data_IF_548983411907
#
_entry.id   IF_548983411907
#
_cell.length_a   1.000
_cell.length_b   1.000
_cell.length_c   1.000
_cell.angle_alpha   90.00
_cell.angle_beta   90.00
_cell.angle_gamma   90.00
#
_symmetry.space_group_name_H-M   'P 1'
#
loop_
_entity.id
_entity.type
_entity.pdbx_description
1 polymer ?
#
# COMPACT_ATOMS: atom_id res chain seq x y z
N UNK A 1 -9.47 -8.05 -13.39
CA UNK A 1 -9.33 -7.67 -11.77
C UNK A 1 -10.07 -9.42 -11.22
N UNK A 2 -10.91 -10.01 -11.89
CA UNK A 2 -11.45 -11.72 -11.22
C UNK A 2 -10.25 -12.16 -10.76
N UNK A 3 -8.72 -12.21 -11.66
CA UNK A 3 -7.52 -13.28 -11.26
C UNK A 3 -7.74 -12.65 -9.64
N UNK A 4 -7.42 -11.50 -8.99
CA UNK A 4 -7.51 -10.67 -7.73
C UNK A 4 -9.02 -11.24 -6.42
N UNK A 5 -10.03 -11.30 -7.53
CA UNK A 5 -11.11 -11.68 -6.82
C UNK A 5 -11.18 -13.14 -6.55
N UNK A 6 -10.64 -13.91 -7.14
CA UNK A 6 -10.17 -15.24 -7.61
C UNK A 6 -9.27 -15.51 -6.28
N UNK A 7 -8.04 -15.26 -5.81
CA UNK A 7 -6.75 -15.28 -4.94
C UNK A 7 -7.26 -14.97 -3.56
N UNK A 8 -8.03 -13.59 -3.51
CA UNK A 8 -8.40 -13.43 -2.36
C UNK A 8 -9.25 -14.13 -1.52
N UNK A 9 -10.13 -14.85 -2.32
CA UNK A 9 -11.16 -16.11 -1.78
C UNK A 9 -10.51 -16.96 -1.50
N UNK A 10 -9.50 -17.48 -2.60
CA UNK A 10 -8.52 -18.86 -1.82
C UNK A 10 -7.73 -18.54 -0.66
N UNK A 11 -7.20 -17.23 -0.90
CA UNK A 11 -6.37 -16.78 0.21
C UNK A 11 -7.62 -17.19 1.87
N UNK A 12 -8.50 -16.15 1.78
CA UNK A 12 -9.47 -16.12 2.86
C UNK A 12 -9.65 -18.21 3.31
N UNK A 13 -9.99 -18.67 2.29
CA UNK A 13 -9.82 -20.57 2.35
C UNK A 13 -8.75 -21.54 3.11
N UNK A 14 -7.48 -21.02 2.76
CA UNK A 14 -6.46 -21.11 2.97
C UNK A 14 -5.79 -20.69 5.17
N UNK A 15 -6.09 -19.68 4.93
CA UNK A 15 -5.88 -18.83 6.39
C UNK A 15 -6.92 -19.82 7.23
N UNK A 16 -8.46 -19.53 7.10
CA UNK A 16 -9.46 -20.52 7.63
C UNK A 16 -9.06 -21.56 8.03
N UNK A 17 -8.82 -22.43 6.89
CA UNK A 17 -8.36 -24.13 7.20
C UNK A 17 -6.68 -24.13 7.99
N UNK A 18 -5.82 -23.21 8.16
CA UNK A 18 -4.68 -23.05 8.86
C UNK A 18 -5.37 -23.33 10.19
N UNK A 19 -6.36 -21.95 10.55
CA UNK A 19 -7.05 -21.67 12.04
C UNK A 19 -8.28 -22.21 12.39
N UNK A 20 -8.45 -23.86 11.84
CA UNK A 20 -9.57 -23.95 11.98
C UNK A 20 -10.42 -24.14 13.70
N UNK A 21 -9.23 -24.45 14.07
CA UNK A 21 -9.59 -24.06 15.54
C UNK A 21 -9.30 -23.10 17.00
N UNK A 22 -8.70 -22.09 15.73
CA UNK A 22 -8.63 -20.33 16.05
C UNK A 22 -9.00 -19.39 15.44
N UNK A 23 -10.63 -18.99 15.81
CA UNK A 23 -11.45 -18.19 14.88
C UNK A 23 -10.91 -16.74 15.19
N UNK A 24 -10.17 -16.41 16.26
CA UNK A 24 -9.84 -15.19 16.09
C UNK A 24 -8.61 -14.80 15.33
N UNK A 25 -7.43 -15.95 14.83
CA UNK A 25 -6.40 -15.77 14.65
C UNK A 25 -6.71 -16.02 12.94
N UNK A 26 -8.40 -16.67 12.86
CA UNK A 26 -8.67 -16.74 11.51
C UNK A 26 -9.02 -15.28 10.76
N UNK A 27 -9.91 -14.82 11.47
CA UNK A 27 -10.35 -13.46 11.47
C UNK A 27 -9.21 -12.10 11.48
N UNK A 28 -8.24 -12.43 12.01
CA UNK A 28 -7.39 -11.63 12.33
C UNK A 28 -6.58 -11.06 10.96
N UNK A 29 -6.55 -12.23 10.47
CA UNK A 29 -5.31 -12.01 8.87
C UNK A 29 -6.26 -12.41 7.64
N UNK A 30 -7.53 -12.65 7.85
CA UNK A 30 -8.63 -12.16 6.94
C UNK A 30 -8.66 -11.02 6.35
N UNK A 31 -8.35 -11.15 4.52
CA UNK A 31 -8.35 -10.13 3.58
C UNK A 31 -9.87 -9.53 3.39
N UNK A 32 -9.86 -8.47 4.06
CA UNK A 32 -11.72 -7.98 3.54
C UNK A 32 -11.51 -6.68 2.56
N UNK A 33 -12.92 -6.21 1.65
CA UNK A 33 -13.19 -5.75 0.50
C UNK A 33 -14.32 -4.90 1.24
N UNK A 34 -14.07 -3.43 1.35
CA UNK A 34 -15.30 -2.67 0.98
C UNK A 34 -15.79 -2.44 -0.40
N UNK A 35 -16.26 -3.25 -0.87
CA UNK A 35 -17.25 -3.14 -2.22
C UNK A 35 -17.66 -2.05 -2.40
N UNK A 36 -18.15 -1.31 -1.52
CA UNK A 36 -19.52 -0.13 -2.12
C UNK A 36 -18.42 1.09 -2.00
N UNK A 37 -17.59 1.39 -2.60
CA UNK A 37 -17.56 2.95 -2.93
C UNK A 37 -18.07 3.72 -3.67
N UNK A 38 -18.90 4.79 -3.68
CA UNK A 38 -19.26 5.78 -4.39
C UNK A 38 -18.51 6.39 -5.31
N UNK A 39 -18.99 5.98 -6.62
CA UNK A 39 -18.50 6.87 -7.68
C UNK A 39 -17.91 8.58 -7.37
N UNK A 40 -18.82 9.09 -6.81
CA UNK A 40 -18.34 10.45 -6.29
C UNK A 40 -16.93 10.54 -5.38
N UNK A 41 -16.56 9.77 -4.21
CA UNK A 41 -15.39 9.21 -3.70
C UNK A 41 -14.02 9.28 -4.85
N UNK A 42 -14.34 8.72 -5.74
CA UNK A 42 -13.63 8.00 -6.97
C UNK A 42 -12.82 9.39 -7.75
N UNK A 43 -13.95 10.35 -7.93
CA UNK A 43 -14.18 11.35 -8.73
C UNK A 43 -13.71 12.66 -7.83
N UNK A 44 -14.07 12.44 -6.34
CA UNK A 44 -13.19 13.79 -5.54
C UNK A 44 -11.84 13.01 -5.31
N UNK A 45 -11.36 11.73 -5.47
CA UNK A 45 -9.89 11.58 -5.70
C UNK A 45 -9.66 12.03 -6.41
N UNK A 46 -9.93 12.06 -7.79
CA UNK A 46 -8.98 12.14 -8.91
C UNK A 46 -7.98 13.20 -9.23
N UNK A 47 -8.06 14.49 -8.65
CA UNK A 47 -7.51 16.20 -8.49
C UNK A 47 -6.60 15.27 -7.42
N UNK A 48 -6.53 15.06 -6.36
CA UNK A 48 -5.10 15.07 -5.85
C UNK A 48 -4.35 13.83 -6.39
N UNK A 49 -4.49 13.09 -7.10
CA UNK A 49 -2.98 12.36 -7.78
C UNK A 49 -2.51 13.49 -8.97
N UNK A 50 -2.52 14.44 -9.18
CA UNK A 50 -1.68 15.11 -9.96
C UNK A 50 -1.40 14.90 -11.26
N UNK A 51 -1.50 13.54 -11.24
CA UNK A 51 -0.92 12.91 -13.29
C UNK A 51 -2.69 11.76 -13.45
N UNK A 52 -2.18 11.46 -14.42
CA UNK A 52 -2.77 10.25 -14.85
C UNK A 52 -3.48 9.06 -13.93
N UNK A 53 -4.23 8.94 -13.64
CA UNK A 53 -4.84 7.41 -12.44
C UNK A 53 -4.47 6.41 -13.86
N UNK A 54 -3.99 5.21 -13.30
CA UNK A 54 -4.10 4.12 -14.43
C UNK A 54 -5.61 3.69 -14.63
N UNK A 55 -6.23 3.43 -15.19
CA UNK A 55 -7.49 2.35 -15.33
C UNK A 55 -7.40 1.54 -14.80
N UNK A 56 -6.42 0.59 -14.39
CA UNK A 56 -6.26 -0.93 -13.41
C UNK A 56 -6.35 -0.54 -11.82
N UNK A 57 -6.32 0.89 -11.82
CA UNK A 57 -6.58 1.54 -10.13
C UNK A 57 -7.86 1.69 -10.27
N UNK A 58 -8.58 2.30 -11.43
CA UNK A 58 -9.95 2.78 -11.33
C UNK A 58 -10.73 1.81 -11.35
N UNK A 59 -10.44 0.58 -11.95
CA UNK A 59 -11.22 -0.74 -11.81
C UNK A 59 -11.13 -1.17 -10.87
N UNK A 60 -10.02 -1.27 -10.18
CA UNK A 60 -9.88 -1.86 -8.73
C UNK A 60 -10.79 -0.96 -7.25
N UNK A 61 -10.79 0.15 -7.82
CA UNK A 61 -11.71 0.91 -6.19
C UNK A 61 -13.10 0.23 -7.28
N UNK A 62 -13.51 0.38 -8.06
CA UNK A 62 -14.80 -0.01 -8.57
C UNK A 62 -15.54 -1.32 -8.40
N UNK A 63 -14.60 -1.68 -8.07
CA UNK A 63 -15.07 -3.82 -7.97
C UNK A 63 -14.32 -3.90 -6.82
N UNK A 64 -13.90 -3.81 -6.21
CA UNK A 64 -13.29 -4.09 -5.08
C UNK A 64 -13.04 -2.76 -3.67
N UNK A 65 -13.08 -1.70 -3.99
CA UNK A 65 -12.79 -0.51 -3.15
C UNK A 65 -11.76 -0.77 -2.74
N UNK A 66 -11.60 -1.41 -1.48
CA UNK A 66 -10.47 -1.78 -0.63
C UNK A 66 -9.89 -3.00 -0.79
N UNK A 67 -8.64 -3.21 -0.05
CA UNK A 67 -8.09 -4.58 0.53
C UNK A 67 -7.36 -4.23 1.75
N UNK A 68 -7.71 -5.00 2.62
CA UNK A 68 -6.97 -5.28 4.07
C UNK A 68 -7.22 -6.36 4.96
N UNK A 69 -6.80 -6.37 6.00
CA UNK A 69 -6.97 -7.11 6.69
C UNK A 69 -6.89 -6.61 8.19
N UNK A 70 -6.77 -7.21 9.49
CA UNK A 70 -7.43 -6.54 10.80
C UNK A 70 -5.43 -6.91 11.38
N UNK A 71 -4.84 -7.21 10.72
CA UNK A 71 -3.23 -7.81 11.19
C UNK A 71 -2.29 -6.38 11.18
N UNK A 72 -2.78 -5.34 11.48
CA UNK A 72 -1.87 -4.23 12.23
C UNK A 72 -0.31 -3.98 11.88
N UNK A 73 -0.23 -4.94 13.40
CA UNK A 73 1.72 -4.90 13.95
C UNK A 73 2.14 -6.44 12.79
N UNK A 74 1.52 -7.12 12.22
CA UNK A 74 2.37 -8.79 11.72
C UNK A 74 1.08 -8.85 10.23
N UNK A 75 2.13 -9.36 9.65
CA UNK A 75 1.65 -9.89 8.26
C UNK A 75 0.10 -8.68 7.39
N UNK A 76 0.70 -7.60 7.76
CA UNK A 76 -0.29 -6.93 7.26
C UNK A 76 -0.50 -5.99 5.93
N UNK A 77 -1.85 -6.18 5.24
CA UNK A 77 -1.80 -5.45 4.01
C UNK A 77 -3.41 -3.94 4.00
N UNK A 78 -2.96 -3.05 3.60
CA UNK A 78 -3.58 -1.81 3.43
C UNK A 78 -3.70 -1.37 1.77
N UNK A 79 -4.62 -1.36 1.41
CA UNK A 79 -4.74 -0.46 0.13
C UNK A 79 -5.95 -0.02 0.12
N UNK A 80 -6.43 1.65 0.81
CA UNK A 80 -6.74 2.32 1.25
C UNK A 80 -8.32 2.71 0.45
N UNK A 81 -9.66 2.67 0.93
CA UNK A 81 -10.90 3.14 0.45
C UNK A 81 -10.62 4.43 0.01
N UNK A 82 -11.41 5.40 -1.02
CA UNK A 82 -11.29 6.67 -1.85
C UNK A 82 -11.53 7.51 -0.17
N UNK A 83 -12.50 7.14 0.37
CA UNK A 83 -13.24 7.64 1.10
C UNK A 83 -11.94 8.07 2.38
N UNK A 84 -11.31 6.56 2.69
CA UNK A 84 -10.25 6.79 3.62
C UNK A 84 -8.98 7.45 3.35
N UNK A 85 -9.00 7.60 1.63
CA UNK A 85 -7.50 8.86 1.41
C UNK A 85 -8.26 10.17 1.68
N UNK A 86 -9.49 10.73 1.30
CA UNK A 86 -9.97 11.40 1.39
C UNK A 86 -9.69 12.50 2.56
N UNK A 87 -10.19 11.19 3.35
CA UNK A 87 -10.50 11.63 4.91
C UNK A 87 -8.77 12.14 5.55
N UNK A 88 -8.20 11.11 4.82
CA UNK A 88 -6.52 11.58 5.43
C UNK A 88 -6.23 12.74 4.59
N UNK A 89 -6.35 13.32 3.28
CA UNK A 89 -6.11 14.46 2.83
C UNK A 89 -6.63 15.59 3.09
N UNK A 90 -7.65 15.53 3.64
CA UNK A 90 -8.20 16.77 3.71
C UNK A 90 -8.72 16.87 5.55
N UNK A 91 -7.71 16.09 6.62
CA UNK A 91 -7.26 16.83 8.19
C UNK A 91 -6.69 17.36 8.37
N UNK A 92 -6.67 18.30 9.57
CA UNK A 92 -5.82 19.16 10.15
C UNK A 92 -5.27 18.26 10.83
N UNK A 93 -5.22 17.33 11.29
CA UNK A 93 -3.99 16.52 12.35
C UNK A 93 -3.05 15.99 11.74
N UNK A 94 -1.69 16.75 12.10
CA UNK A 94 -0.82 16.36 11.63
C UNK A 94 -0.48 14.80 11.26
N UNK A 95 -0.38 14.18 12.49
CA UNK A 95 -0.26 12.78 12.85
C UNK A 95 -0.92 11.87 11.57
N UNK A 96 -2.46 12.19 11.03
CA UNK A 96 -3.24 11.81 10.17
C UNK A 96 -3.22 11.78 8.87
N UNK A 97 -2.63 13.04 9.02
CA UNK A 97 -2.97 13.86 7.57
C UNK A 97 -1.46 13.34 6.81
N UNK A 98 -2.19 13.09 5.19
CA UNK A 98 -1.70 13.19 4.19
C UNK A 98 -1.35 14.10 3.50
N UNK A 99 -0.19 14.21 3.36
CA UNK A 99 0.24 15.50 2.37
C UNK A 99 0.10 15.76 1.08
N UNK A 100 0.16 14.48 0.50
CA UNK A 100 0.00 14.25 -1.11
C UNK A 100 -0.42 12.95 -1.36
N UNK A 101 -0.66 12.57 -2.34
CA UNK A 101 -0.60 11.32 -2.82
C UNK A 101 0.80 10.31 -3.24
N UNK A 102 1.77 11.64 -3.28
CA UNK A 102 2.98 10.82 -3.59
C UNK A 102 3.47 10.14 -2.60
N UNK A 103 4.50 9.51 -2.96
CA UNK A 103 5.39 7.94 -2.46
C UNK A 103 5.57 8.36 -1.27
N UNK A 104 6.71 9.48 -0.81
CA UNK A 104 7.77 9.74 0.22
C UNK A 104 6.67 10.42 1.19
N UNK A 105 5.43 11.11 1.03
CA UNK A 105 4.60 11.88 1.87
C UNK A 105 3.57 10.87 2.42
N UNK A 106 3.01 9.75 1.66
CA UNK A 106 2.48 8.76 2.20
C UNK A 106 3.41 7.69 3.07
N UNK A 107 4.76 7.70 2.99
CA UNK A 107 5.62 6.47 3.77
C UNK A 107 5.50 7.41 5.07
N UNK A 108 5.83 8.93 5.36
CA UNK A 108 5.77 9.87 6.24
C UNK A 108 4.82 9.76 7.13
N UNK A 109 3.68 9.67 6.65
CA UNK A 109 1.88 9.58 6.85
C UNK A 109 2.30 8.15 7.54
N UNK A 110 2.59 6.80 7.06
CA UNK A 110 2.71 5.95 7.86
C UNK A 110 3.07 5.33 9.25
N UNK A 111 4.39 6.08 9.20
CA UNK A 111 4.99 6.40 10.56
C UNK A 111 4.37 8.30 11.46
N UNK A 112 3.27 7.89 11.21
CA UNK A 112 2.98 9.38 11.89
C UNK A 112 3.11 10.65 12.03
N UNK A 113 3.76 10.89 10.52
CA UNK A 113 4.53 12.11 10.00
C UNK A 113 5.98 12.44 10.42
N UNK A 114 6.11 11.34 11.99
CA UNK A 114 7.44 11.28 12.83
C UNK A 114 8.84 10.69 12.06
N UNK A 115 9.33 11.59 11.12
CA UNK A 115 10.22 10.61 10.23
C UNK A 115 11.23 11.60 10.07
N UNK A 116 11.78 12.15 10.71
CA UNK A 116 13.04 13.08 10.93
C UNK A 116 14.05 13.13 10.05
N UNK A 117 14.79 12.06 9.68
CA UNK A 117 15.65 11.26 8.71
C UNK A 117 15.15 12.24 7.18
N UNK A 118 13.97 12.20 6.63
CA UNK A 118 13.46 13.02 5.80
C UNK A 118 13.60 14.42 5.33
N UNK A 119 13.93 14.70 6.76
CA UNK A 119 13.80 15.87 6.85
C UNK A 119 15.82 17.29 6.47
N UNK A 120 16.68 15.78 6.46
CA UNK A 120 18.00 16.03 6.14
C UNK A 120 17.80 16.02 4.65
N UNK A 121 16.94 15.55 3.40
CA UNK A 121 17.13 14.79 2.11
C UNK A 121 16.73 16.26 1.51
N UNK A 122 17.26 16.41 0.45
CA UNK A 122 17.07 17.21 -0.85
C UNK A 122 15.17 17.44 -0.65
N UNK A 123 14.83 18.70 -0.41
CA UNK A 123 13.43 18.83 -1.16
C UNK A 123 13.01 18.82 -2.19
N UNK A 124 14.21 19.22 -3.26
CA UNK A 124 13.76 19.15 -4.77
C UNK A 124 13.98 17.63 -5.07
N UNK A 125 14.35 16.44 -4.46
CA UNK A 125 14.19 15.11 -4.91
C UNK A 125 13.04 14.50 -4.42
N UNK A 126 12.64 15.19 -2.96
CA UNK A 126 11.62 14.45 -2.27
C UNK A 126 10.12 15.02 -3.42
N UNK A 127 10.33 16.26 -3.47
CA UNK A 127 9.37 16.88 -4.43
C UNK A 127 9.26 16.32 -5.67
N UNK A 128 10.40 16.26 -6.53
CA UNK A 128 10.16 15.22 -7.83
C UNK A 128 9.85 13.84 -7.39
N UNK A 129 9.92 13.06 -6.35
CA UNK A 129 9.57 11.97 -6.06
C UNK A 129 8.17 11.86 -6.11
N UNK A 130 7.49 12.19 -5.28
CA UNK A 130 6.15 12.95 -4.80
C UNK A 130 5.10 13.15 -5.93
N UNK A 131 5.68 14.00 -7.02
CA UNK A 131 5.40 14.14 -7.99
C UNK A 131 5.28 13.29 -9.32
N UNK A 132 5.96 12.13 -9.26
CA UNK A 132 6.24 11.13 -10.58
C UNK A 132 5.50 9.90 -9.92
N UNK A 133 5.50 9.71 -8.54
CA UNK A 133 5.30 8.43 -8.02
C UNK A 133 4.49 8.45 -6.81
N UNK A 134 3.14 7.71 -6.90
CA UNK A 134 2.24 7.79 -6.07
C UNK A 134 1.69 6.59 -5.80
N UNK A 135 1.93 6.74 -4.00
CA UNK A 135 1.27 5.53 -3.38
C UNK A 135 0.31 5.11 -3.49
N UNK A 136 -0.20 3.61 -3.39
CA UNK A 136 -2.18 3.18 -3.94
C UNK A 136 -2.10 2.50 -2.36
N UNK A 137 -1.03 1.73 -1.15
CA UNK A 137 -0.86 1.22 -0.47
C UNK A 137 -0.14 0.57 0.10
N UNK A 138 0.26 -0.51 1.08
CA UNK A 138 1.48 -1.10 1.77
C UNK A 138 1.22 -2.72 2.51
N UNK A 139 2.26 -3.36 2.17
CA UNK A 139 2.23 -4.27 3.32
C UNK A 139 3.18 -4.60 3.69
N UNK A 140 2.92 -5.77 5.26
CA UNK A 140 4.07 -6.55 5.95
C UNK A 140 3.84 -7.90 5.39
N UNK A 141 4.90 -8.84 5.54
CA UNK A 141 4.84 -10.19 5.80
C UNK A 141 6.05 -10.75 6.69
N UNK A 142 6.83 -10.14 7.42
CA UNK A 142 7.60 -10.82 8.15
C UNK A 142 7.44 -10.63 10.04
N UNK A 143 6.11 -10.40 9.72
CA UNK A 143 5.70 -10.74 11.59
C UNK A 143 6.34 -9.42 12.28
N UNK A 144 6.32 -8.52 12.02
CA UNK A 144 7.44 -7.74 12.38
C UNK A 144 6.80 -5.81 11.79
N UNK A 145 6.61 -4.83 12.76
CA UNK A 145 6.56 -3.60 12.39
C UNK A 145 7.38 -2.80 11.72
N UNK A 146 8.52 -3.10 11.78
CA UNK A 146 9.83 -2.77 11.37
C UNK A 146 9.95 -1.94 9.93
N UNK A 147 9.37 -2.81 9.25
CA UNK A 147 9.70 -2.95 7.98
C UNK A 147 8.26 -2.98 7.14
N UNK A 148 7.80 -2.07 5.53
CA UNK A 148 6.66 -2.33 5.22
C UNK A 148 7.24 -2.24 3.69
N UNK A 149 6.40 -2.59 2.72
CA UNK A 149 6.48 -2.80 1.39
C UNK A 149 5.86 -1.72 0.54
N UNK A 150 5.97 -0.92 0.14
CA UNK A 150 5.03 0.54 -0.39
C UNK A 150 4.67 0.60 -1.94
N UNK A 151 3.51 0.20 -2.21
CA UNK A 151 2.49 -0.05 -3.29
C UNK A 151 3.20 1.06 -4.04
N UNK A 152 3.45 1.55 -5.26
CA UNK A 152 3.23 3.08 -6.14
C UNK A 152 3.24 2.46 -7.23
N UNK A 153 2.29 3.19 -8.49
CA UNK A 153 2.45 3.85 -9.39
C UNK A 153 3.18 4.68 -9.69
N UNK A 154 4.04 4.73 -11.15
CA UNK A 154 4.56 5.86 -12.06
C UNK A 154 3.62 6.45 -13.17
N UNK A 155 4.36 7.36 -13.55
CA UNK A 155 3.49 8.20 -14.92
C UNK A 155 3.44 7.43 -16.23
N UNK A 156 4.40 6.41 -16.39
CA UNK A 156 4.05 5.53 -17.25
C UNK A 156 2.37 4.40 -16.97
N UNK A 157 1.81 4.63 -15.36
CA UNK A 157 1.16 4.03 -15.00
C UNK A 157 1.21 2.18 -14.75
N UNK A 158 2.76 1.91 -14.77
CA UNK A 158 3.37 0.78 -14.36
C UNK A 158 2.87 0.71 -12.81
N UNK A 159 3.02 -0.23 -11.64
CA UNK A 159 3.38 -0.64 -10.36
C UNK A 159 4.84 -1.16 -9.82
N UNK A 160 5.04 -0.73 -9.02
CA UNK A 160 6.43 -0.82 -7.99
C UNK A 160 5.69 -1.29 -6.67
N UNK A 161 7.17 -1.39 -6.13
CA UNK A 161 7.11 -1.64 -4.61
C UNK A 161 8.43 -1.45 -4.02
N UNK A 162 8.95 -0.50 -3.05
CA UNK A 162 9.88 0.29 -2.48
C UNK A 162 9.46 -0.62 -0.91
N UNK A 163 11.20 -1.17 -0.69
CA UNK A 163 10.99 -1.12 0.80
C UNK A 163 11.44 -0.47 1.44
N UNK A 164 11.04 -0.35 3.06
CA UNK A 164 11.45 0.89 3.44
C UNK A 164 11.38 -0.61 5.37
N UNK A 165 12.74 -0.39 5.84
CA UNK A 165 12.77 -0.57 7.13
C UNK A 165 13.43 0.37 8.11
N UNK A 166 12.45 0.80 9.37
CA UNK A 166 12.71 1.76 9.99
C UNK A 166 14.06 2.40 10.51
N UNK A 167 14.64 1.30 10.55
CA UNK A 167 16.84 1.40 10.69
C UNK A 167 17.02 1.47 9.60
N UNK A 168 16.97 1.37 8.85
CA UNK A 168 17.71 1.35 7.28
C UNK A 168 17.47 2.55 6.28
N UNK A 169 17.07 3.53 6.69
CA UNK A 169 16.80 5.06 6.32
C UNK A 169 17.82 4.89 4.88
N UNK A 170 18.96 4.78 5.14
CA UNK A 170 20.05 5.07 4.40
C UNK A 170 20.10 3.86 3.13
N UNK A 171 19.73 2.76 3.35
CA UNK A 171 18.81 1.79 1.92
C UNK A 171 17.80 2.27 1.64
N UNK A 172 16.75 2.67 2.20
CA UNK A 172 15.78 3.31 1.29
C UNK A 172 16.19 4.52 0.45
N UNK A 173 16.66 5.13 0.74
CA UNK A 173 17.48 6.19 0.26
C UNK A 173 18.27 5.74 -1.32
N UNK A 174 18.86 5.19 -0.90
CA UNK A 174 20.00 4.85 -1.51
C UNK A 174 19.86 3.49 -2.91
N UNK A 175 19.11 2.19 -2.79
CA UNK A 175 18.30 1.40 -2.85
C UNK A 175 17.28 1.95 -3.85
N UNK A 176 16.52 2.39 -3.67
CA UNK A 176 15.14 2.79 -3.85
C UNK A 176 15.20 4.36 -4.48
N UNK A 177 15.12 4.94 -3.97
CA UNK A 177 14.41 6.81 -3.84
C UNK A 177 15.44 7.31 -4.38
N UNK A 178 16.88 7.14 -4.59
CA UNK A 178 18.08 7.84 -5.59
C UNK A 178 17.76 7.19 -6.76
N UNK A 179 17.27 6.06 -7.33
CA UNK A 179 17.36 5.48 -8.64
C UNK A 179 15.77 5.88 -9.05
N UNK A 180 15.17 6.57 -8.09
CA UNK A 180 13.63 6.99 -9.01
C UNK A 180 14.05 8.25 -9.10
N UNK A 181 14.87 8.65 -8.74
CA UNK A 181 15.65 10.30 -9.68
C UNK A 181 15.54 10.13 -11.14
N UNK A 182 16.19 9.14 -11.60
CA UNK A 182 17.02 8.46 -12.51
C UNK A 182 15.61 8.01 -13.90
N UNK A 183 15.34 6.83 -12.92
CA UNK A 183 14.22 6.34 -14.10
C UNK A 183 13.42 5.36 -13.21
N UNK A 184 12.38 4.76 -13.63
CA UNK A 184 11.18 4.30 -12.83
C UNK A 184 11.51 2.89 -12.54
N UNK A 185 11.75 2.45 -11.40
CA UNK A 185 11.42 0.89 -11.16
C UNK A 185 10.23 -0.30 -11.74
N UNK A 186 9.05 0.40 -11.63
CA UNK A 186 7.58 0.08 -11.65
C UNK A 186 7.61 -0.40 -13.06
N UNK A 187 7.48 -1.56 -13.11
CA UNK A 187 7.59 -2.70 -14.54
C UNK A 187 5.78 -3.15 -14.63
N UNK A 188 5.29 -3.56 -13.21
CA UNK A 188 4.17 -4.82 -12.98
C UNK A 188 2.59 -4.30 -13.61
N UNK A 189 2.45 -4.91 -13.32
CA UNK A 189 0.30 -4.78 -13.70
C UNK A 189 -0.35 -4.63 -12.05
N UNK A 190 -1.55 -3.63 -11.76
CA UNK A 190 -1.58 -3.51 -10.62
C UNK A 190 -2.28 -5.34 -10.23
N UNK A 191 -3.27 -6.15 -10.57
CA UNK A 191 -3.12 -7.13 -10.62
C UNK A 191 -2.17 -8.24 -10.17
N UNK A 192 -1.26 -8.39 -10.66
CA UNK A 192 -0.36 -9.27 -10.89
C UNK A 192 0.35 -9.05 -9.50
N UNK A 193 0.70 -7.74 -9.53
CA UNK A 193 1.79 -7.21 -8.48
C UNK A 193 0.85 -7.39 -7.18
N UNK A 194 -0.37 -7.44 -7.09
CA UNK A 194 -1.62 -7.65 -5.88
C UNK A 194 -1.41 -9.06 -5.61
N UNK A 195 -1.62 -9.54 -6.46
CA UNK A 195 -1.75 -11.58 -6.24
C UNK A 195 -0.23 -11.78 -5.95
N UNK A 196 0.67 -11.49 -5.95
CA UNK A 196 2.42 -11.79 -5.57
C UNK A 196 2.25 -11.05 -4.15
N UNK A 197 1.99 -9.99 -3.56
CA UNK A 197 1.35 -9.66 -2.64
C UNK A 197 0.90 -10.06 -1.51
N UNK A 198 -0.41 -10.73 -2.08
CA UNK A 198 -0.98 -11.76 -1.13
C UNK A 198 -0.09 -13.09 -0.72
N UNK A 199 0.27 -13.65 -2.16
CA UNK A 199 1.29 -14.66 -2.15
C UNK A 199 2.43 -14.84 -0.91
N UNK A 200 2.85 -13.34 -0.67
CA UNK A 200 4.05 -13.52 0.18
C UNK A 200 3.71 -13.41 1.40
N UNK A 201 2.24 -12.86 1.77
CA UNK A 201 1.55 -12.67 3.10
C UNK A 201 1.60 -13.95 3.43
N UNK A 202 0.36 -15.21 2.20
CA UNK A 202 0.31 -16.15 2.91
C UNK A 202 1.45 -17.03 2.89
N UNK A 203 2.33 -17.00 2.33
CA UNK A 203 3.82 -17.89 2.78
C UNK A 203 4.22 -17.41 4.26
N UNK A 204 4.13 -16.04 4.65
CA UNK A 204 4.56 -15.28 5.82
C UNK A 204 3.90 -16.02 7.16
N UNK A 205 2.78 -15.89 6.67
CA UNK A 205 1.15 -15.97 7.61
C UNK A 205 1.88 -17.71 7.95
N UNK A 206 1.84 -18.73 7.19
CA UNK A 206 1.76 -20.24 7.82
C UNK A 206 3.20 -20.39 7.89
N UNK A 207 4.28 -19.54 7.23
CA UNK A 207 5.68 -20.00 8.12
C UNK A 207 5.47 -19.91 9.86
N UNK A 208 4.75 -18.77 9.90
CA UNK A 208 4.85 -18.44 11.61
C UNK A 208 4.29 -19.74 12.25
N UNK A 209 4.02 -20.26 11.88
CA UNK A 209 2.42 -21.19 12.77
C UNK A 209 3.47 -22.90 12.72
N UNK A 210 4.52 -23.00 12.01
CA UNK A 210 5.02 -24.17 11.70
C UNK A 210 6.12 -24.24 12.91
#
# INVERSE_FOLDING_TARGET
MDLLKARVKKFNEVIKQAFEDDLDSSEFYRIEQENEVCIKDIQELLPFWGMNTPPSLLEFYSTLGSLGNQADDSFYLEIPSPPKLLKELNTDQHFDKRYSMGLVDAMKRTWANDRPEFNQCSKSEIDYINAHYKFIGLYRYDGQLEEAFYIYFDQNQKFGLVRYHQDEFDDLWEEHLTPMLKASQASQNLEQLLIQVIDHLEAGILEDID
#
